data_IF_593520864395
#
_entry.id   IF_593520864395
#
_cell.length_a   1.000
_cell.length_b   1.000
_cell.length_c   1.000
_cell.angle_alpha   90.00
_cell.angle_beta   90.00
_cell.angle_gamma   90.00
#
_symmetry.space_group_name_H-M   'P 1'
#
loop_
_entity.id
_entity.type
_entity.pdbx_description
1 polymer ?
#
# COMPACT_ATOMS: atom_id res chain seq x y z
N UNK A 1 13.59 15.20 -19.48
CA UNK A 1 12.23 15.32 -19.30
C UNK A 1 10.92 13.87 -19.38
N UNK A 2 11.50 13.22 -20.48
CA UNK A 2 10.61 11.77 -19.99
C UNK A 2 10.63 11.02 -18.88
N UNK A 3 11.98 10.95 -18.34
CA UNK A 3 12.41 10.17 -17.07
C UNK A 3 11.09 10.85 -15.76
N UNK A 4 11.62 12.10 -16.39
CA UNK A 4 10.70 13.10 -14.98
C UNK A 4 9.14 12.60 -14.94
N UNK A 5 8.92 13.08 -15.96
CA UNK A 5 7.49 12.90 -16.13
C UNK A 5 6.98 11.41 -15.77
N UNK A 6 7.83 10.52 -16.32
CA UNK A 6 7.25 9.05 -15.71
C UNK A 6 7.69 8.28 -14.30
N UNK A 7 9.18 9.52 -13.88
CA UNK A 7 8.97 9.35 -12.41
C UNK A 7 7.65 10.24 -11.32
N UNK A 8 7.00 11.22 -11.97
CA UNK A 8 6.19 11.89 -11.04
C UNK A 8 5.00 11.17 -11.25
N UNK A 9 4.84 10.81 -12.30
CA UNK A 9 3.19 9.89 -12.43
C UNK A 9 3.14 8.97 -12.22
N UNK A 10 4.55 8.14 -11.97
CA UNK A 10 4.51 6.42 -11.00
C UNK A 10 4.30 7.23 -9.84
N UNK A 11 4.96 8.40 -8.91
CA UNK A 11 5.35 8.72 -7.96
C UNK A 11 3.45 8.75 -7.16
N UNK A 12 2.63 9.65 -8.21
CA UNK A 12 1.16 9.70 -8.00
C UNK A 12 0.58 8.74 -7.95
N UNK A 13 0.68 7.10 -8.67
CA UNK A 13 -0.19 6.40 -8.46
C UNK A 13 0.44 5.63 -7.17
N UNK A 14 1.71 4.88 -7.32
CA UNK A 14 2.27 4.63 -5.97
C UNK A 14 1.70 5.79 -5.06
N UNK A 15 1.45 6.82 -4.66
CA UNK A 15 0.96 6.88 -3.20
C UNK A 15 -0.81 6.99 -3.30
N UNK A 16 -1.47 7.18 -4.90
CA UNK A 16 -2.91 6.94 -4.35
C UNK A 16 -3.08 5.15 -3.95
N UNK A 17 -2.25 4.34 -4.69
CA UNK A 17 -2.31 2.75 -4.50
C UNK A 17 -1.91 2.30 -3.03
N UNK A 18 -1.15 2.81 -2.30
CA UNK A 18 -0.58 3.16 -0.89
C UNK A 18 -1.44 3.59 0.13
N UNK A 19 -1.84 4.71 -0.31
CA UNK A 19 -3.13 5.21 0.06
C UNK A 19 -4.65 4.20 0.35
N UNK A 20 -5.21 3.82 -0.72
CA UNK A 20 -5.77 2.79 -0.64
C UNK A 20 -5.64 1.28 0.71
N UNK A 21 -4.53 1.06 -0.15
CA UNK A 21 -4.36 -0.01 1.29
C UNK A 21 -4.23 0.34 2.50
N UNK A 22 -3.59 1.25 2.84
CA UNK A 22 -3.59 1.92 4.19
C UNK A 22 -5.43 2.39 4.64
N UNK A 23 -5.89 3.02 3.65
CA UNK A 23 -7.47 3.18 3.85
C UNK A 23 -8.71 1.74 4.37
N UNK A 24 -8.09 1.19 3.62
CA UNK A 24 -8.72 -0.22 3.64
C UNK A 24 -8.25 -1.21 5.17
N UNK A 25 -7.01 -0.76 5.39
CA UNK A 25 -6.42 -1.33 6.77
C UNK A 25 -7.23 -0.62 7.45
N UNK A 26 -7.18 0.59 7.47
CA UNK A 26 -7.34 1.46 9.01
C UNK A 26 -9.24 1.98 9.13
N UNK A 27 -9.83 1.23 7.94
CA UNK A 27 -11.08 2.02 8.02
C UNK A 27 -11.78 1.02 8.90
N UNK A 28 -12.55 1.55 10.11
CA UNK A 28 -13.85 0.65 10.80
C UNK A 28 -14.58 0.27 10.75
N UNK A 29 -15.17 0.94 9.49
CA UNK A 29 -16.58 0.54 8.77
C UNK A 29 -16.17 -0.60 7.98
N UNK A 30 -17.00 -1.75 7.83
CA UNK A 30 -16.75 -2.83 7.06
C UNK A 30 -17.64 -2.91 5.67
N UNK A 31 -18.47 -1.15 5.62
CA UNK A 31 -18.70 -0.97 3.87
C UNK A 31 -17.69 -0.19 3.37
N UNK A 32 -16.89 -0.16 3.38
CA UNK A 32 -15.68 0.45 3.13
C UNK A 32 -15.07 -0.40 2.10
N UNK A 33 -14.47 -1.26 2.34
CA UNK A 33 -13.87 -2.04 1.16
C UNK A 33 -14.20 -3.76 1.74
N UNK A 34 -15.57 -3.77 1.69
CA UNK A 34 -16.59 -5.26 2.01
C UNK A 34 -15.70 -6.47 1.77
N UNK A 35 -14.92 -6.08 0.24
CA UNK A 35 -14.02 -7.28 -0.17
C UNK A 35 -12.76 -7.44 -0.40
N UNK A 36 -11.78 -6.32 0.22
CA UNK A 36 -10.12 -6.01 0.20
C UNK A 36 -9.56 -5.97 -0.92
N UNK A 37 -11.04 -5.13 -1.65
CA UNK A 37 -10.15 -4.75 -3.32
C UNK A 37 -9.14 -3.72 -2.93
N UNK A 38 -9.43 -2.72 -2.19
CA UNK A 38 -8.83 -1.85 -2.14
C UNK A 38 -6.94 -2.30 -1.65
N UNK A 39 -7.11 -2.79 -1.08
CA UNK A 39 -5.93 -3.71 -0.27
C UNK A 39 -4.95 -4.70 -1.80
N UNK A 40 -5.63 -5.56 -2.22
CA UNK A 40 -5.35 -5.77 -2.89
C UNK A 40 -4.99 -5.33 -4.25
N UNK A 41 -5.71 -4.43 -4.98
CA UNK A 41 -5.53 -3.70 -6.01
C UNK A 41 -4.77 -2.17 -5.64
N UNK A 42 -4.53 -2.12 -4.63
CA UNK A 42 -3.37 -1.12 -4.06
C UNK A 42 -1.85 -1.50 -4.27
N UNK A 43 -1.74 -2.62 -3.24
CA UNK A 43 -0.62 -3.60 -3.21
C UNK A 43 -0.19 -4.13 -4.21
N UNK A 44 -1.09 -4.56 -5.57
CA UNK A 44 -0.43 -4.80 -6.90
C UNK A 44 -0.42 -3.95 -7.43
N UNK A 45 -0.52 -2.63 -7.44
CA UNK A 45 -0.37 -1.17 -8.08
C UNK A 45 1.20 -0.67 -7.44
N UNK A 46 1.12 -0.64 -6.21
CA UNK A 46 1.78 0.33 -5.25
C UNK A 46 3.49 -0.49 -5.85
N UNK A 47 3.17 -1.52 -5.97
CA UNK A 47 4.70 -2.12 -6.18
C UNK A 47 5.55 -1.68 -7.61
N UNK A 48 4.53 -1.99 -8.51
CA UNK A 48 5.59 -1.71 -9.90
C UNK A 48 5.82 -0.60 -10.23
N UNK A 49 4.51 0.69 -9.29
CA UNK A 49 4.75 2.24 -9.64
C UNK A 49 6.01 2.76 -9.01
N UNK A 50 6.14 2.38 -7.45
CA UNK A 50 6.30 2.80 -6.57
C UNK A 50 8.21 2.21 -7.30
N UNK A 51 8.64 1.11 -7.79
CA UNK A 51 10.02 1.00 -8.29
C UNK A 51 9.40 2.29 -9.90
N UNK A 52 9.14 2.23 -10.13
CA UNK A 52 8.82 3.36 -11.68
C UNK A 52 9.08 4.46 -11.07
N UNK A 53 8.63 5.02 -10.05
CA UNK A 53 8.59 6.10 -9.33
C UNK A 53 10.47 6.20 -8.73
N UNK A 54 10.89 5.44 -7.82
CA UNK A 54 12.21 5.47 -7.27
C UNK A 54 13.17 5.33 -8.66
N UNK A 55 13.04 4.49 -9.17
CA UNK A 55 13.73 4.43 -10.99
C UNK A 55 14.23 5.57 -11.45
N UNK A 56 12.65 6.33 -12.04
CA UNK A 56 12.89 7.47 -12.94
C UNK A 56 13.06 8.62 -12.27
N UNK A 57 12.83 8.99 -10.91
CA UNK A 57 12.71 10.18 -10.25
C UNK A 57 14.03 11.14 -10.51
N UNK A 58 15.21 10.29 -9.73
CA UNK A 58 16.54 10.76 -10.14
C UNK A 58 16.67 11.01 -10.93
N UNK A 59 16.24 11.14 -12.26
CA UNK A 59 16.52 11.53 -14.01
C UNK A 59 16.30 13.11 -13.67
N UNK A 60 15.58 13.48 -12.64
CA UNK A 60 15.39 14.59 -12.83
C UNK A 60 16.33 15.79 -12.55
N UNK A 61 17.34 15.25 -11.48
CA UNK A 61 18.34 15.29 -10.59
C UNK A 61 19.67 15.92 -11.46
N UNK A 62 20.25 17.01 -11.07
CA UNK A 62 21.77 16.86 -11.58
C UNK A 62 22.54 16.08 -12.01
N UNK A 63 23.55 15.65 -12.88
CA UNK A 63 24.36 14.33 -12.88
C UNK A 63 25.11 14.00 -11.20
N UNK A 64 25.52 14.95 -10.62
CA UNK A 64 26.73 15.18 -9.12
C UNK A 64 25.66 14.67 -8.07
N UNK A 65 24.46 14.74 -8.28
CA UNK A 65 23.38 14.38 -7.51
C UNK A 65 22.37 13.37 -7.33
N UNK A 66 22.87 12.30 -8.90
CA UNK A 66 21.59 11.19 -9.19
C UNK A 66 22.24 10.07 -8.39
N UNK A 67 22.95 9.68 -8.08
CA UNK A 67 23.12 8.49 -7.12
C UNK A 67 23.00 9.15 -6.15
N UNK A 68 22.97 9.92 -5.47
CA UNK A 68 22.39 10.00 -4.02
C UNK A 68 21.00 9.78 -4.19
N UNK A 69 20.27 10.70 -4.78
CA UNK A 69 18.81 10.56 -5.13
C UNK A 69 17.99 9.21 -5.04
N UNK A 70 18.93 8.63 -6.51
CA UNK A 70 18.58 7.14 -7.05
C UNK A 70 18.52 6.43 -5.36
N UNK A 71 20.02 6.17 -4.54
CA UNK A 71 19.80 4.99 -3.59
C UNK A 71 18.72 6.06 -2.32
N UNK A 72 18.76 6.89 -1.78
CA UNK A 72 17.66 7.64 -1.15
C UNK A 72 16.01 7.02 -1.78
N UNK A 73 15.99 7.46 -3.31
CA UNK A 73 14.59 6.80 -3.26
C UNK A 73 14.47 5.40 -3.05
N UNK A 74 15.10 4.24 -3.70
CA UNK A 74 15.07 3.14 -3.36
C UNK A 74 15.20 2.86 -1.56
N UNK A 75 15.70 3.43 -1.29
CA UNK A 75 15.77 3.01 0.54
C UNK A 75 14.55 3.22 0.84
N UNK A 76 13.43 4.72 0.65
CA UNK A 76 12.30 5.10 0.79
C UNK A 76 11.39 3.82 -0.15
N UNK A 77 11.39 3.72 -1.10
CA UNK A 77 10.43 2.09 -1.59
C UNK A 77 10.41 1.30 -0.97
N UNK A 78 12.00 0.36 -0.42
CA UNK A 78 12.04 -0.63 0.07
C UNK A 78 11.43 -0.41 1.61
N UNK A 79 11.50 0.74 2.27
CA UNK A 79 10.81 1.09 3.46
C UNK A 79 9.14 0.90 3.10
N UNK A 80 9.07 1.32 2.02
CA UNK A 80 7.41 1.96 2.28
C UNK A 80 6.70 0.68 1.67
N UNK A 81 7.14 -0.41 0.82
CA UNK A 81 6.90 -1.51 0.54
C UNK A 81 6.90 -2.48 1.73
N UNK A 82 7.82 -2.70 2.69
CA UNK A 82 8.25 -3.38 3.79
C UNK A 82 7.15 -3.14 4.94
N UNK A 83 6.87 -1.48 4.96
CA UNK A 83 5.23 -1.03 5.34
C UNK A 83 4.18 -1.82 5.13
N UNK A 84 3.82 -1.64 3.63
CA UNK A 84 2.54 -1.62 3.27
C UNK A 84 2.61 -3.60 3.40
N UNK A 85 3.59 -4.44 3.40
CA UNK A 85 3.50 -5.84 3.47
C UNK A 85 3.32 -6.09 5.09
N UNK A 86 3.89 -5.45 6.01
CA UNK A 86 3.70 -5.14 7.53
C UNK A 86 1.94 -5.17 7.91
N UNK A 87 1.61 -3.64 7.28
CA UNK A 87 0.29 -3.74 7.27
C UNK A 87 -0.75 -4.51 6.96
N UNK A 88 -0.43 -5.54 5.59
CA UNK A 88 -0.89 -6.14 5.23
C UNK A 88 -1.20 -7.73 5.79
N UNK A 89 -0.14 -7.88 6.32
CA UNK A 89 0.27 -9.23 6.93
C UNK A 89 -0.82 -9.22 8.35
N UNK A 90 -0.57 -8.08 9.00
CA UNK A 90 -0.97 -7.55 10.38
C UNK A 90 -2.51 -7.46 10.56
N UNK A 91 -3.25 -7.70 9.21
CA UNK A 91 -4.60 -7.44 9.28
C UNK A 91 -5.40 -8.52 9.72
N UNK A 92 -6.30 -8.55 10.76
CA UNK A 92 -6.84 -9.72 11.12
C UNK A 92 -7.84 -10.40 10.29
N UNK A 93 -7.18 -11.69 10.10
CA UNK A 93 -8.25 -11.99 8.59
C UNK A 93 -9.60 -12.60 9.13
N UNK A 94 -9.64 -12.61 10.25
CA UNK A 94 -11.52 -13.19 10.67
C UNK A 94 -11.75 -11.78 11.54
N UNK A 95 -12.51 -11.70 11.77
CA UNK A 95 -13.83 -10.89 12.29
C UNK A 95 -14.30 -11.83 13.17
N UNK A 96 -14.06 -11.89 14.78
CA UNK A 96 -14.20 -12.65 15.28
C UNK A 96 -16.09 -13.23 15.33
N UNK A 97 -16.45 -14.63 15.35
CA UNK A 97 -17.45 -15.38 14.81
C UNK A 97 -18.46 -14.42 15.77
N UNK A 98 -18.15 -14.06 16.85
CA UNK A 98 -19.71 -13.60 17.69
C UNK A 98 -19.46 -11.84 17.50
N UNK A 99 -18.77 -11.50 16.51
CA UNK A 99 -18.71 -9.90 16.09
C UNK A 99 -20.11 -9.76 14.78
N UNK A 100 -20.46 -10.78 14.20
CA UNK A 100 -21.72 -10.67 13.24
C UNK A 100 -23.00 -10.40 14.14
N UNK A 101 -24.01 -9.73 13.02
CA UNK A 101 -25.37 -9.91 13.79
C UNK A 101 -26.19 -10.37 12.11
N UNK A 102 -27.05 -11.97 12.19
CA UNK A 102 -26.87 -12.58 13.57
C UNK A 102 -25.68 -13.01 14.17
N UNK A 103 -25.49 -13.55 15.16
CA UNK A 103 -23.84 -13.98 15.55
C UNK A 103 -24.22 -15.50 15.34
N UNK A 104 -22.99 -15.68 14.74
CA UNK A 104 -22.94 -16.96 14.17
C UNK A 104 -23.05 -17.88 15.39
N UNK A 105 -23.61 -19.62 14.76
CA UNK A 105 -24.24 -20.48 15.64
C UNK A 105 -23.01 -20.57 16.56
N UNK A 106 -21.79 -20.99 16.59
CA UNK A 106 -20.50 -21.58 17.78
C UNK A 106 -20.59 -20.37 18.50
N UNK A 107 -21.74 -18.99 18.62
CA UNK A 107 -21.50 -18.03 19.85
C UNK A 107 -22.60 -18.08 20.70
N UNK A 108 -23.95 -18.85 20.66
CA UNK A 108 -24.51 -19.17 21.33
C UNK A 108 -24.53 -19.99 22.71
N UNK A 109 -23.18 -20.77 22.60
CA UNK A 109 -22.64 -21.61 23.62
C UNK A 109 -21.50 -21.51 24.18
N UNK A 110 -21.16 -20.39 24.20
CA UNK A 110 -19.57 -20.02 24.82
C UNK A 110 -19.87 -20.05 26.49
N UNK A 111 -18.99 -20.52 27.34
CA UNK A 111 -19.39 -20.11 28.80
C UNK A 111 -19.55 -18.58 29.27
#
# INVERSE_FOLDING_TARGET
MVGGLAGTLGLGVFGLASFAVLSSRFSSNPLADPHGYGLIFGMVLSVPFGLLAAGCLPLVFPRGHRLRALTIGFLVYFASVALLVYCAATMPTRLPPCATNPPAPQCKHAP
#
